data_IF_632066799366
#
_entry.id   IF_632066799366
#
_cell.length_a   1.000
_cell.length_b   1.000
_cell.length_c   1.000
_cell.angle_alpha   90.00
_cell.angle_beta   90.00
_cell.angle_gamma   90.00
#
_symmetry.space_group_name_H-M   'P 1'
#
loop_
_entity.id
_entity.type
_entity.pdbx_description
1 polymer ?
#
# COMPACT_ATOMS: atom_id res chain seq x y z
N UNK A 1 -3.16 10.49 7.42
CA UNK A 1 -3.28 10.17 8.95
C UNK A 1 -1.49 9.74 9.64
N UNK A 2 -0.38 9.39 8.54
CA UNK A 2 0.79 9.46 8.73
C UNK A 2 1.71 10.33 8.45
N UNK A 3 0.97 11.68 8.68
CA UNK A 3 2.00 12.88 8.62
C UNK A 3 3.18 13.48 9.56
N UNK A 4 2.73 12.70 10.81
CA UNK A 4 4.15 12.98 11.78
C UNK A 4 5.20 11.44 12.23
N UNK A 5 4.36 10.40 11.04
CA UNK A 5 4.86 9.26 11.87
C UNK A 5 6.32 9.15 11.64
N UNK A 6 6.88 8.77 12.81
CA UNK A 6 8.18 8.69 12.82
C UNK A 6 8.41 7.20 14.04
N UNK A 7 9.50 6.28 13.67
CA UNK A 7 9.63 4.80 14.18
C UNK A 7 9.94 5.07 15.75
N UNK A 8 9.42 6.33 16.55
CA UNK A 8 8.96 6.39 18.22
C UNK A 8 8.07 6.27 18.00
N UNK A 9 7.12 6.31 17.36
CA UNK A 9 5.41 5.86 17.30
C UNK A 9 5.00 4.55 17.75
N UNK A 10 6.07 3.80 17.11
CA UNK A 10 5.70 2.04 17.24
C UNK A 10 5.68 2.02 19.00
N UNK A 11 4.53 2.16 19.39
CA UNK A 11 4.48 1.12 21.16
C UNK A 11 5.07 0.54 21.55
N UNK A 12 4.80 -1.37 20.40
CA UNK A 12 4.72 -2.28 20.53
C UNK A 12 4.56 -3.15 19.96
N UNK A 13 5.43 -3.62 19.57
CA UNK A 13 5.70 -5.02 18.56
C UNK A 13 5.46 -6.86 18.96
N UNK A 14 4.11 -7.06 18.47
CA UNK A 14 3.29 -8.30 19.07
C UNK A 14 3.32 -9.77 17.74
N UNK A 15 4.14 -10.36 18.00
CA UNK A 15 4.22 -11.57 17.51
C UNK A 15 2.63 -11.75 17.37
N UNK A 16 1.57 -12.69 16.80
CA UNK A 16 0.34 -12.65 16.46
C UNK A 16 0.21 -14.25 16.45
N UNK A 17 -0.48 -14.73 17.34
CA UNK A 17 -1.09 -16.26 17.27
C UNK A 17 -1.29 -16.45 16.33
N UNK A 18 -1.09 -17.90 16.08
CA UNK A 18 -1.70 -18.34 14.88
C UNK A 18 -2.85 -18.68 14.92
N UNK A 19 -3.79 -18.71 15.40
CA UNK A 19 -5.54 -18.24 15.63
C UNK A 19 -6.03 -16.97 15.22
N UNK A 20 -4.96 -15.74 15.43
CA UNK A 20 -5.36 -14.68 15.46
C UNK A 20 -4.88 -14.41 13.50
N UNK A 21 -3.88 -14.84 13.26
CA UNK A 21 -3.31 -14.97 12.28
C UNK A 21 -4.25 -15.27 10.76
N UNK A 22 -5.12 -16.90 11.18
CA UNK A 22 -5.89 -17.31 10.44
C UNK A 22 -6.93 -16.41 10.28
N UNK A 23 -7.50 -15.80 11.11
CA UNK A 23 -8.47 -14.51 11.57
C UNK A 23 -8.28 -13.69 10.71
N UNK A 24 -7.00 -12.64 10.58
CA UNK A 24 -6.50 -11.85 10.00
C UNK A 24 -6.69 -12.08 8.06
N UNK A 25 -5.89 -13.62 8.08
CA UNK A 25 -6.04 -13.53 6.77
C UNK A 25 -7.25 -13.93 6.09
N UNK A 26 -8.36 -14.35 6.97
CA UNK A 26 -9.32 -14.48 6.24
C UNK A 26 -10.18 -13.05 6.06
N UNK A 27 -10.02 -12.72 6.58
CA UNK A 27 -11.22 -11.12 6.70
C UNK A 27 -9.81 -10.01 5.37
N UNK A 28 -8.98 -10.29 5.01
CA UNK A 28 -8.25 -9.89 4.32
C UNK A 28 -8.84 -10.20 2.64
N UNK A 29 -9.04 -11.59 2.96
CA UNK A 29 -9.50 -12.71 1.47
C UNK A 29 -10.99 -12.44 1.72
N UNK A 30 -11.55 -11.77 2.22
CA UNK A 30 -13.04 -11.52 2.37
C UNK A 30 -13.16 -10.06 1.90
N UNK A 31 -11.88 -9.11 2.07
CA UNK A 31 -11.91 -7.82 1.88
C UNK A 31 -11.83 -7.60 0.11
N UNK A 32 -10.53 -8.36 -0.15
CA UNK A 32 -9.48 -8.03 -1.85
C UNK A 32 -9.54 -10.06 -2.14
N UNK A 33 -11.00 -10.12 -2.90
CA UNK A 33 -10.67 -11.49 -3.83
C UNK A 33 -9.54 -11.53 -4.69
N UNK A 34 -9.29 -10.26 -5.41
CA UNK A 34 -8.36 -9.90 -6.58
C UNK A 34 -6.98 -10.63 -5.84
N UNK A 35 -6.47 -10.68 -4.19
CA UNK A 35 -5.40 -11.42 -4.02
C UNK A 35 -5.39 -12.45 -3.65
N UNK A 36 -7.02 -13.66 -3.59
CA UNK A 36 -6.24 -14.64 -3.22
C UNK A 36 -5.28 -15.29 -4.18
N UNK A 37 -5.34 -15.85 -5.22
CA UNK A 37 -3.59 -16.01 -5.79
C UNK A 37 -2.23 -16.35 -5.20
N UNK A 38 -2.67 -14.62 -4.47
CA UNK A 38 -1.03 -14.37 -4.43
C UNK A 38 -0.91 -14.35 -2.33
N UNK A 39 -1.93 -14.66 -2.12
CA UNK A 39 -2.45 -14.23 -0.65
C UNK A 39 -1.50 -15.61 0.16
N UNK A 40 -0.98 -16.81 -0.46
CA UNK A 40 -0.14 -17.86 0.41
C UNK A 40 1.38 -16.89 0.02
N UNK A 41 1.68 -16.29 -0.88
CA UNK A 41 3.49 -15.87 -1.06
C UNK A 41 3.32 -14.52 0.07
N UNK A 42 2.12 -13.73 0.08
CA UNK A 42 2.77 -12.22 0.50
C UNK A 42 2.22 -12.96 2.49
N UNK A 43 1.16 -13.86 2.86
CA UNK A 43 0.77 -14.13 4.09
C UNK A 43 1.35 -15.50 4.51
N UNK A 44 2.22 -16.30 3.94
CA UNK A 44 2.95 -18.05 4.60
C UNK A 44 2.58 -18.09 5.63
N UNK A 45 1.55 -19.04 5.82
CA UNK A 45 1.30 -19.77 7.10
C UNK A 45 2.17 -20.01 8.13
N UNK A 46 3.33 -20.20 7.42
CA UNK A 46 4.63 -20.70 8.19
C UNK A 46 5.52 -19.49 8.73
N UNK A 47 5.11 -18.40 8.31
CA UNK A 47 5.84 -17.28 8.76
C UNK A 47 5.26 -16.36 9.76
N UNK A 48 6.12 -16.35 10.74
CA UNK A 48 5.37 -15.38 12.14
C UNK A 48 5.09 -14.14 11.33
N UNK A 49 3.53 -14.05 11.25
CA UNK A 49 3.42 -12.85 11.25
C UNK A 49 3.44 -11.81 12.63
N UNK A 50 3.54 -10.22 12.46
CA UNK A 50 3.94 -9.19 13.67
C UNK A 50 2.70 -8.43 13.63
N UNK A 51 2.48 -7.65 14.48
CA UNK A 51 1.51 -7.01 14.39
C UNK A 51 1.78 -5.96 15.11
N UNK A 52 2.88 -4.48 14.98
CA UNK A 52 3.27 -3.56 15.31
C UNK A 52 2.18 -2.40 15.14
N UNK A 53 1.58 -2.15 17.12
CA UNK A 53 0.62 -1.27 17.48
C UNK A 53 1.17 0.03 17.78
N UNK A 54 1.09 1.35 16.96
CA UNK A 54 1.16 2.20 16.68
C UNK A 54 0.37 3.40 17.79
N UNK A 55 0.57 5.08 17.70
CA UNK A 55 -0.08 5.37 18.69
C UNK A 55 -1.62 6.17 17.93
N UNK A 56 -2.52 6.30 18.15
CA UNK A 56 -3.61 6.28 17.76
C UNK A 56 -4.95 5.45 17.21
N UNK A 57 -4.51 4.37 17.71
CA UNK A 57 -4.71 3.34 17.73
C UNK A 57 -4.81 2.59 16.23
N UNK A 58 -3.66 2.65 15.92
CA UNK A 58 -3.13 2.11 14.56
C UNK A 58 -2.05 0.82 14.61
N UNK A 59 -2.80 0.05 13.85
CA UNK A 59 -2.61 -1.76 13.68
C UNK A 59 -1.43 -1.62 12.15
N UNK A 60 -0.36 -1.98 12.20
CA UNK A 60 0.54 -2.10 11.18
C UNK A 60 0.57 -3.81 10.71
N UNK A 61 0.22 -4.86 10.32
CA UNK A 61 0.52 -5.87 9.51
C UNK A 61 1.54 -5.84 9.16
N UNK A 62 2.62 -6.64 9.80
CA UNK A 62 3.99 -6.40 9.16
C UNK A 62 4.49 -8.20 8.91
N UNK A 63 4.85 -8.87 7.87
CA UNK A 63 5.53 -10.48 7.72
C UNK A 63 7.09 -9.72 6.99
N UNK A 64 7.86 -10.20 7.95
CA UNK A 64 9.48 -10.61 7.22
C UNK A 64 9.95 -9.03 7.37
N UNK A 65 9.44 -8.77 8.38
CA UNK A 65 9.53 -6.75 8.72
C UNK A 65 9.03 -5.52 7.56
N UNK A 66 8.39 -6.55 6.50
CA UNK A 66 7.79 -5.63 5.29
C UNK A 66 6.32 -5.20 5.72
N UNK A 67 5.62 -4.32 5.96
CA UNK A 67 4.57 -3.73 6.33
C UNK A 67 3.58 -4.35 5.15
N UNK A 68 2.69 -4.54 5.34
CA UNK A 68 2.00 -5.22 4.15
C UNK A 68 0.87 -4.37 3.69
N UNK A 69 -0.27 -4.68 5.52
CA UNK A 69 -1.49 -3.86 5.57
C UNK A 69 -1.69 -3.18 6.91
N UNK A 70 -2.26 -2.30 7.00
CA UNK A 70 -2.61 -1.50 8.10
C UNK A 70 -4.21 -1.90 8.09
N UNK A 71 -4.64 -1.27 9.63
CA UNK A 71 -6.12 -0.90 10.65
C UNK A 71 -5.94 0.02 11.24
N UNK A 72 -7.05 0.47 11.75
CA UNK A 72 -7.27 1.71 12.35
C UNK A 72 -8.28 0.81 13.38
N UNK A 73 -8.17 0.88 14.67
CA UNK A 73 -8.76 0.05 15.74
C UNK A 73 -9.41 -1.05 15.51
N UNK A 74 -10.93 -1.36 14.87
CA UNK A 74 -11.22 -2.91 14.33
C UNK A 74 -11.64 -2.49 13.09
N UNK A 75 -11.46 -1.25 12.15
CA UNK A 75 -11.85 -0.97 10.69
C UNK A 75 -11.20 -2.09 9.80
N UNK A 76 -11.47 -1.94 8.53
CA UNK A 76 -10.94 -3.09 7.48
C UNK A 76 -9.45 -2.77 7.50
N UNK A 77 -9.03 -3.69 7.27
CA UNK A 77 -7.15 -4.31 7.01
C UNK A 77 -6.99 -3.40 5.58
N UNK A 78 -6.66 -2.46 5.11
CA UNK A 78 -6.21 -1.59 4.50
C UNK A 78 -4.96 -1.97 3.57
N UNK A 79 -4.36 -2.00 2.76
CA UNK A 79 -2.78 -2.07 1.70
C UNK A 79 -2.16 -1.07 2.26
N UNK A 80 -0.65 -1.22 2.32
CA UNK A 80 0.18 -0.41 2.13
C UNK A 80 -0.03 -0.03 0.95
N UNK A 81 0.50 1.31 0.28
CA UNK A 81 0.59 1.88 -1.13
C UNK A 81 2.06 1.26 -2.04
N UNK A 82 2.52 0.46 -1.70
CA UNK A 82 3.86 -0.12 -2.27
C UNK A 82 3.09 -1.70 -2.76
N UNK A 83 2.39 -1.68 -1.81
CA UNK A 83 1.67 -3.66 -1.77
C UNK A 83 0.37 -3.27 -3.07
N UNK A 84 -0.39 -1.84 -3.01
CA UNK A 84 -1.16 -1.56 -3.51
C UNK A 84 -0.50 -1.41 -5.07
N UNK A 85 0.90 -0.56 -5.28
CA UNK A 85 1.69 -0.45 -6.20
C UNK A 85 2.06 -1.78 -7.44
N UNK A 86 2.19 -2.58 -6.81
CA UNK A 86 2.52 -4.39 -7.07
C UNK A 86 1.57 -4.64 -7.77
N UNK A 87 0.21 -4.80 -6.98
CA UNK A 87 -1.14 -5.13 -7.32
C UNK A 87 -2.19 -4.00 -7.66
N UNK A 88 -2.12 -3.56 -8.84
CA UNK A 88 -3.20 -2.28 -8.88
C UNK A 88 -4.75 -2.67 -8.74
N UNK A 89 -4.99 -3.99 -9.04
CA UNK A 89 -6.65 -3.76 -9.44
C UNK A 89 -6.81 -4.86 -8.51
N UNK A 90 -6.14 -4.96 -7.25
CA UNK A 90 -7.28 -5.37 -5.76
C UNK A 90 -7.88 -4.51 -5.11
N UNK A 91 -8.28 -3.05 -5.59
CA UNK A 91 -8.73 -2.16 -5.07
C UNK A 91 -9.88 -1.22 -5.77
N UNK A 92 -10.49 -0.69 -5.97
CA UNK A 92 -11.52 0.11 -6.32
C UNK A 92 -11.14 1.17 -6.63
N UNK A 93 -10.72 2.07 -8.14
CA UNK A 93 -9.65 3.16 -8.61
C UNK A 93 -10.81 4.58 -8.16
N UNK A 94 -10.40 5.32 -7.82
CA UNK A 94 -10.59 6.66 -7.92
C UNK A 94 -10.48 7.82 -8.40
N UNK A 95 -10.31 8.83 -9.55
CA UNK A 95 -9.04 9.62 -10.16
C UNK A 95 -9.36 11.23 -9.59
N UNK A 96 -8.55 11.86 -9.05
CA UNK A 96 -8.44 13.19 -8.50
C UNK A 96 -7.76 13.73 -9.86
N UNK A 97 -8.58 15.28 -9.50
CA UNK A 97 -8.32 15.89 -10.76
C UNK A 97 -6.74 16.34 -10.51
N UNK A 98 -5.93 17.41 -11.37
CA UNK A 98 -4.45 17.88 -11.23
C UNK A 98 -4.39 18.74 -10.30
N UNK A 99 -5.39 19.71 -9.51
CA UNK A 99 -5.94 20.76 -8.76
C UNK A 99 -5.51 19.75 -7.60
N UNK A 100 -5.88 18.50 -7.40
CA UNK A 100 -6.11 18.26 -6.20
C UNK A 100 -4.61 17.46 -5.46
N UNK A 101 -4.31 16.73 -6.31
CA UNK A 101 -2.82 16.31 -6.38
C UNK A 101 -2.00 16.61 -5.25
N UNK A 102 -1.93 18.19 -5.20
CA UNK A 102 -0.53 18.57 -4.33
C UNK A 102 -1.03 18.86 -2.82
N UNK A 103 -2.52 18.62 -2.47
CA UNK A 103 -3.16 18.79 -1.53
C UNK A 103 -3.36 17.02 -0.69
N UNK A 104 -3.42 16.14 -1.77
CA UNK A 104 -3.46 14.57 -1.32
C UNK A 104 -2.18 14.45 -1.03
N UNK A 105 -0.98 14.68 -1.61
CA UNK A 105 0.10 14.38 -1.09
C UNK A 105 0.67 15.51 -0.04
N UNK A 106 -0.39 16.13 0.68
CA UNK A 106 -0.25 16.98 1.75
C UNK A 106 -0.44 16.54 3.03
N UNK A 107 -1.44 15.21 2.84
CA UNK A 107 -2.38 14.41 3.46
C UNK A 107 -3.34 15.12 3.64
N UNK A 108 -4.38 16.17 3.04
CA UNK A 108 -5.53 16.35 3.10
C UNK A 108 -6.23 15.19 2.52
N UNK A 109 -7.80 15.62 3.05
CA UNK A 109 -8.99 14.90 2.47
C UNK A 109 -9.38 15.08 1.57
N UNK A 110 -9.89 14.36 0.21
CA UNK A 110 -10.65 14.69 -1.17
C UNK A 110 -11.75 14.62 -0.66
N UNK A 111 -11.95 16.47 -1.38
CA UNK A 111 -13.49 16.86 -1.09
C UNK A 111 -14.18 16.69 -2.90
N UNK A 112 -15.96 16.67 -2.28
CA UNK A 112 -16.50 16.04 -3.54
C UNK A 112 -15.93 17.03 -4.88
N UNK A 113 -15.65 18.02 -4.97
CA UNK A 113 -15.68 19.09 -6.27
C UNK A 113 -14.11 18.09 -6.83
N UNK A 114 -13.34 17.47 -6.18
CA UNK A 114 -12.01 17.17 -7.20
C UNK A 114 -12.24 15.78 -7.73
N UNK A 115 -13.10 15.11 -7.11
CA UNK A 115 -13.73 14.02 -7.80
C UNK A 115 -14.54 13.74 -8.98
N UNK A 116 -15.54 14.61 -8.93
CA UNK A 116 -16.98 15.52 -10.20
C UNK A 116 -16.06 16.46 -11.25
N UNK A 117 -15.02 17.04 -11.15
CA UNK A 117 -14.49 17.63 -11.89
C UNK A 117 -14.28 16.77 -13.18
N UNK A 118 -13.56 17.59 -14.89
CA UNK A 118 -13.37 16.68 -16.00
C UNK A 118 -12.00 15.65 -15.73
N UNK A 119 -11.18 15.94 -14.94
CA UNK A 119 -10.04 15.41 -15.06
C UNK A 119 -10.86 13.94 -13.61
N UNK A 120 -11.29 14.05 -13.01
CA UNK A 120 -11.89 13.31 -11.85
C UNK A 120 -12.84 12.08 -12.64
N UNK A 121 -12.60 11.02 -11.99
CA UNK A 121 -13.60 9.59 -12.65
C UNK A 121 -13.69 8.81 -11.03
N UNK A 122 -15.20 8.43 -11.23
CA UNK A 122 -15.58 7.85 -9.89
C UNK A 122 -16.38 6.67 -10.63
N UNK A 123 -16.00 5.62 -10.19
CA UNK A 123 -16.48 3.92 -10.18
C UNK A 123 -17.89 4.64 -9.38
N UNK A 124 -19.39 4.25 -9.91
CA UNK A 124 -20.52 4.24 -9.67
C UNK A 124 -20.71 3.05 -8.28
N UNK A 125 -20.25 1.85 -8.65
CA UNK A 125 -20.15 1.26 -8.24
C UNK A 125 -19.88 1.81 -6.39
N UNK A 126 -18.79 2.12 -6.12
CA UNK A 126 -18.20 2.34 -4.88
C UNK A 126 -19.38 2.82 -3.47
N UNK A 127 -19.77 2.28 -2.53
CA UNK A 127 -20.28 2.16 -1.54
C UNK A 127 -19.75 2.95 -0.36
N UNK A 128 -20.62 3.59 0.19
CA UNK A 128 -19.88 4.19 1.35
C UNK A 128 -18.69 3.09 2.61
N UNK A 129 -18.35 3.80 3.09
CA UNK A 129 -17.43 2.68 4.55
C UNK A 129 -16.39 1.67 3.65
N UNK A 130 -15.90 2.53 2.44
CA UNK A 130 -15.28 1.41 1.30
C UNK A 130 -13.84 2.10 1.49
N UNK A 131 -12.61 1.24 1.06
CA UNK A 131 -11.52 1.20 1.01
C UNK A 131 -11.09 1.79 -0.55
N UNK A 132 -10.60 2.77 -1.05
CA UNK A 132 -10.33 3.16 -2.29
C UNK A 132 -8.97 3.42 -2.47
N UNK A 133 -8.47 3.67 -3.73
CA UNK A 133 -7.68 3.80 -4.23
C UNK A 133 -7.64 4.83 -4.80
N UNK A 134 -6.73 6.02 -4.76
CA UNK A 134 -6.79 7.30 -5.36
C UNK A 134 -5.61 7.78 -5.95
N UNK A 135 -5.87 7.35 -7.41
CA UNK A 135 -4.75 7.98 -8.62
C UNK A 135 -5.17 9.56 -9.16
N UNK A 136 -3.92 9.90 -9.18
CA UNK A 136 -3.76 10.95 -10.28
C UNK A 136 -4.32 11.10 -11.68
N UNK A 137 -4.41 12.04 -12.18
CA UNK A 137 -5.23 12.10 -13.55
C UNK A 137 -3.62 12.06 -14.27
N UNK A 138 -3.04 11.25 -15.41
CA UNK A 138 -1.69 11.36 -15.79
C UNK A 138 -0.87 10.39 -15.19
N UNK A 139 -1.18 9.95 -13.68
CA UNK A 139 0.01 8.93 -13.36
C UNK A 139 -0.89 7.55 -13.30
N UNK A 140 0.49 6.90 -13.41
CA UNK A 140 0.04 5.28 -13.39
C UNK A 140 -0.42 4.49 -11.85
N UNK A 141 0.01 5.39 -11.11
CA UNK A 141 0.55 5.04 -9.18
C UNK A 141 0.05 5.59 -8.48
N UNK A 142 -1.00 5.04 -7.56
CA UNK A 142 -1.59 5.80 -6.52
C UNK A 142 -0.96 6.41 -5.55
N UNK A 143 -1.93 7.43 -5.39
CA UNK A 143 -1.50 8.62 -4.81
C UNK A 143 -1.33 8.47 -3.26
N UNK A 144 -2.86 8.41 -2.44
CA UNK A 144 -3.47 7.33 -1.59
C UNK A 144 -4.28 6.58 -1.48
N UNK A 145 -4.82 6.09 -0.24
CA UNK A 145 -5.15 5.03 -0.02
C UNK A 145 -6.45 5.93 0.83
N UNK A 146 -7.38 5.87 0.62
CA UNK A 146 -8.69 6.40 1.10
C UNK A 146 -9.34 5.63 1.85
N UNK A 147 -10.37 6.26 2.52
CA UNK A 147 -11.89 5.36 3.32
C UNK A 147 -12.92 6.53 2.62
N UNK A 148 -13.93 5.68 2.15
CA UNK A 148 -14.87 6.52 1.39
C UNK A 148 -15.90 6.87 2.48
N UNK A 149 -16.60 7.99 2.88
CA UNK A 149 -17.46 8.73 3.32
C UNK A 149 -18.49 9.34 2.65
N UNK A 150 -18.91 9.04 1.91
CA UNK A 150 -19.99 9.25 1.28
C UNK A 150 -20.05 8.10 -0.36
N UNK A 151 -20.99 7.98 -0.83
CA UNK A 151 -21.36 6.69 -1.62
C UNK A 151 -20.70 7.43 -2.92
N UNK A 152 -20.05 6.88 -4.24
CA UNK A 152 -19.94 7.40 -5.18
C UNK A 152 -20.99 8.56 -5.84
N UNK A 153 -22.27 7.91 -5.57
CA UNK A 153 -23.69 8.10 -6.12
C UNK A 153 -23.94 9.77 -5.62
N UNK A 154 -23.66 9.62 -4.56
CA UNK A 154 -24.00 10.70 -3.23
C UNK A 154 -23.02 11.82 -3.46
N UNK A 155 -21.95 11.48 -3.87
CA UNK A 155 -20.64 12.18 -4.23
C UNK A 155 -21.00 12.90 -5.46
N UNK A 156 -21.42 12.40 -6.21
CA UNK A 156 -21.80 12.92 -7.74
C UNK A 156 -23.22 13.96 -7.44
N UNK A 157 -24.06 13.30 -6.58
CA UNK A 157 -25.70 14.43 -6.50
C UNK A 157 -25.09 15.90 -5.57
N UNK A 158 -24.62 15.28 -4.47
CA UNK A 158 -24.04 16.56 -3.89
C UNK A 158 -23.21 17.86 -4.31
N UNK A 159 -21.97 17.00 -4.44
CA UNK A 159 -21.09 17.76 -4.53
C UNK A 159 -20.54 18.74 -3.96
N UNK A 160 -20.75 18.38 -2.78
CA UNK A 160 -20.04 19.34 -1.71
C UNK A 160 -19.62 18.55 -0.39
N UNK A 161 -18.97 19.10 0.15
CA UNK A 161 -18.02 18.48 1.28
C UNK A 161 -17.28 17.31 1.48
N UNK A 162 -17.10 16.42 2.35
CA UNK A 162 -15.61 15.27 2.25
C UNK A 162 -16.10 14.48 1.73
N UNK A 163 -15.28 13.74 0.76
CA UNK A 163 -15.98 12.55 0.25
C UNK A 163 -15.14 11.41 0.44
N UNK A 164 -14.02 11.71 0.70
CA UNK A 164 -13.21 10.40 0.67
C UNK A 164 -12.34 10.89 1.61
N UNK A 165 -12.05 10.42 3.25
CA UNK A 165 -11.12 10.80 4.20
C UNK A 165 -9.41 9.86 3.67
N UNK A 166 -8.39 10.80 3.76
CA UNK A 166 -6.98 10.19 3.51
C UNK A 166 -6.62 9.59 4.70
N UNK A 167 -6.40 8.02 4.09
CA UNK A 167 -5.72 7.29 5.56
C UNK A 167 -4.31 7.68 5.53
N UNK A 168 -3.74 7.05 3.88
CA UNK A 168 -2.16 7.09 3.89
C UNK A 168 -1.82 7.51 2.38
N UNK A 169 -0.44 8.30 2.26
CA UNK A 169 0.21 8.87 1.14
C UNK A 169 1.02 8.65 0.68
N UNK A 170 1.42 8.90 -0.18
CA UNK A 170 2.91 8.60 -0.79
C UNK A 170 3.68 9.92 -0.30
N UNK A 171 5.30 9.51 -0.02
CA UNK A 171 5.97 10.30 1.05
C UNK A 171 5.34 10.69 2.36
N UNK A 172 4.43 10.39 3.19
CA UNK A 172 3.89 9.76 4.68
C UNK A 172 5.44 9.19 5.09
N UNK A 173 4.80 9.19 6.45
CA UNK A 173 5.70 8.88 7.49
C UNK A 173 5.99 6.89 7.52
N UNK A 174 4.99 6.83 7.33
CA UNK A 174 4.50 5.05 7.15
C UNK A 174 5.61 4.46 5.75
N UNK A 175 5.40 5.37 4.39
CA UNK A 175 5.64 5.22 3.24
C UNK A 175 7.61 5.73 3.55
N UNK A 176 8.35 6.30 4.46
CA UNK A 176 9.03 6.49 4.97
C UNK A 176 10.35 6.04 5.33
N UNK A 177 9.91 5.34 6.29
CA UNK A 177 9.98 4.70 7.73
C UNK A 177 10.44 3.24 6.99
N UNK A 178 9.61 2.68 5.51
CA UNK A 178 9.71 1.18 5.22
C UNK A 178 10.78 1.77 3.87
N UNK A 179 10.77 2.81 3.49
CA UNK A 179 11.74 2.97 2.56
C UNK A 179 13.44 2.86 2.83
N UNK A 180 13.77 2.72 4.06
CA UNK A 180 15.07 2.72 4.47
C UNK A 180 15.30 1.37 4.47
N UNK A 181 14.24 0.54 5.06
CA UNK A 181 14.06 -1.04 5.34
C UNK A 181 14.38 -1.93 3.71
N UNK A 182 13.53 -1.65 2.83
CA UNK A 182 13.51 -1.76 1.43
C UNK A 182 15.16 -2.46 1.05
N UNK A 183 16.07 -1.57 0.61
CA UNK A 183 17.13 -1.73 0.11
C UNK A 183 18.02 -3.02 0.89
N UNK A 184 17.85 -3.45 1.91
CA UNK A 184 18.39 -4.30 2.88
C UNK A 184 18.16 -5.47 2.54
N UNK A 185 16.56 -5.64 2.29
CA UNK A 185 16.09 -6.78 2.30
C UNK A 185 16.16 -7.24 0.64
N UNK A 186 16.44 -6.26 -0.18
CA UNK A 186 16.36 -7.04 -1.63
C UNK A 186 18.01 -7.44 -1.74
N UNK A 187 18.91 -7.30 -0.72
CA UNK A 187 20.36 -7.53 -1.51
C UNK A 187 19.95 -9.20 -0.65
N UNK A 188 19.39 -9.67 0.44
CA UNK A 188 19.09 -11.07 0.61
C UNK A 188 18.21 -11.85 -0.27
N UNK A 189 16.88 -11.17 -0.68
CA UNK A 189 16.04 -12.18 -1.54
C UNK A 189 16.29 -12.44 -3.12
N UNK A 190 17.20 -11.07 -3.59
CA UNK A 190 18.11 -11.47 -4.96
C UNK A 190 19.56 -12.33 -4.62
N UNK A 191 19.77 -12.41 -3.91
CA UNK A 191 20.60 -12.93 -3.28
C UNK A 191 20.35 -14.68 -2.69
N UNK A 192 19.16 -15.19 -2.89
CA UNK A 192 19.06 -16.53 -2.65
C UNK A 192 18.14 -16.74 -4.21
N UNK A 193 17.80 -16.08 -4.78
CA UNK A 193 17.10 -16.56 -6.30
C UNK A 193 18.40 -16.45 -7.46
N UNK A 194 19.67 -16.22 -7.24
CA UNK A 194 20.66 -15.85 -7.75
C UNK A 194 21.80 -17.70 -7.87
N UNK A 195 21.37 -17.67 -6.71
CA UNK A 195 22.44 -19.09 -6.04
C UNK A 195 21.50 -20.74 -6.99
N UNK A 196 20.35 -20.62 -7.04
CA UNK A 196 19.79 -21.70 -7.46
C UNK A 196 19.70 -22.08 -9.03
N UNK A 197 20.03 -20.73 -9.90
CA UNK A 197 20.36 -21.20 -11.03
C UNK A 197 21.69 -21.33 -12.34
N UNK A 198 22.71 -21.61 -11.24
CA UNK A 198 23.96 -21.59 -11.29
C UNK A 198 24.63 -23.14 -10.92
N UNK A 199 24.05 -23.96 -11.08
CA UNK A 199 24.87 -25.36 -10.86
C UNK A 199 24.95 -26.44 -12.28
N UNK A 200 23.93 -25.21 -13.53
CA UNK A 200 24.39 -25.72 -14.70
C UNK A 200 24.92 -24.51 -15.78
N UNK A 201 25.84 -25.34 -16.17
CA UNK A 201 26.83 -24.71 -17.41
C UNK A 201 27.89 -23.97 -16.59
N UNK A 202 28.55 -24.79 -16.27
CA UNK A 202 30.24 -24.37 -15.51
C UNK A 202 31.08 -24.46 -16.89
N UNK A 203 30.65 -23.79 -18.02
CA UNK A 203 32.14 -24.02 -19.18
C UNK A 203 31.70 -22.46 -20.21
N UNK A 204 32.60 -21.64 -20.00
CA UNK A 204 33.25 -20.70 -21.10
C UNK A 204 33.24 -19.29 -20.34
N UNK A 205 34.42 -18.95 -19.78
CA UNK A 205 34.90 -17.85 -20.79
C UNK A 205 34.45 -16.46 -20.67
N UNK A 206 34.45 -15.44 -19.41
CA UNK A 206 35.88 -14.60 -19.23
C UNK A 206 36.22 -13.60 -19.90
N UNK A 207 35.39 -12.51 -19.20
CA UNK A 207 35.94 -11.03 -19.51
C UNK A 207 35.04 -9.88 -19.11
N UNK A 208 35.46 -9.22 -18.06
CA UNK A 208 35.17 -7.59 -18.13
C UNK A 208 33.51 -7.12 -17.62
N UNK A 209 33.36 -7.31 -16.50
CA UNK A 209 34.08 -5.75 -15.36
C UNK A 209 33.48 -4.55 -15.75
N UNK A 210 32.39 -3.25 -15.41
CA UNK A 210 31.77 -2.38 -15.35
C UNK A 210 30.34 -3.00 -16.21
N UNK A 211 29.33 -2.60 -15.33
CA UNK A 211 28.01 -1.87 -15.41
C UNK A 211 26.96 -1.89 -13.91
N UNK A 212 27.87 -1.09 -13.21
CA UNK A 212 27.07 -0.71 -11.63
C UNK A 212 27.51 0.45 -11.68
N UNK A 213 26.60 1.46 -11.53
CA UNK A 213 26.49 2.74 -11.38
C UNK A 213 25.83 3.55 -12.50
N UNK A 214 24.71 4.28 -12.57
CA UNK A 214 23.98 5.06 -13.24
C UNK A 214 22.91 4.18 -13.85
N UNK A 215 21.53 4.33 -13.57
CA UNK A 215 20.90 5.10 -13.76
C UNK A 215 19.63 5.44 -12.39
N UNK A 216 19.76 6.17 -11.13
CA UNK A 216 18.72 7.06 -11.01
C UNK A 216 18.50 7.91 -11.71
N UNK A 217 17.19 8.46 -12.24
CA UNK A 217 16.77 9.95 -12.92
C UNK A 217 16.26 9.33 -14.16
N UNK A 218 15.43 9.92 -14.10
CA UNK A 218 14.14 9.68 -15.29
C UNK A 218 13.02 8.79 -15.49
N UNK A 219 12.30 8.59 -14.99
CA UNK A 219 10.84 8.49 -15.76
C UNK A 219 9.59 8.16 -14.56
#
# INVERSE_FOLDING_TARGET
MFKKFSSEEVSAQNQVKASVQRKIRQSIAEEYPGLEPVIDDLLPKKSPLIVAKCQNHLNVVLVNNVPLFFNIRDGPYMPTLRLLHQYPNVMKKLQVDRGAIKYVLAGANIMCPGLTSPGGALDDDVAEETPVAIMAEGKQHALAIGFTKMSAKDIRAINKGIGVDNMHYLNDGLWKVFSWLFPRLMVSLVGFCWLRFLSVSFFAIGKVKNMFVMIFIAL
#
